data_IF_050550225857
#
_entry.id   IF_050550225857
#
_cell.length_a   1.000
_cell.length_b   1.000
_cell.length_c   1.000
_cell.angle_alpha   90.00
_cell.angle_beta   90.00
_cell.angle_gamma   90.00
#
_symmetry.space_group_name_H-M   'P 1'
#
loop_
_entity.id
_entity.type
_entity.pdbx_description
1 polymer ?
#
# COMPACT_ATOMS: atom_id res chain seq x y z
N UNK A 1 -2.31 10.80 11.03
CA UNK A 1 -2.89 10.07 10.49
C UNK A 1 -4.51 9.84 10.27
N UNK A 2 -4.83 10.21 8.86
CA UNK A 2 -6.13 10.05 8.66
C UNK A 2 -6.75 8.93 8.05
N UNK A 3 -7.28 7.88 8.49
CA UNK A 3 -7.31 6.71 7.84
C UNK A 3 -9.12 6.41 7.75
N UNK A 4 -10.19 5.82 6.86
CA UNK A 4 -11.45 6.52 6.54
C UNK A 4 -11.40 4.92 7.08
N UNK A 5 -12.89 4.56 7.48
CA UNK A 5 -13.06 3.92 8.65
C UNK A 5 -13.45 2.73 7.20
N UNK A 6 -14.04 3.10 6.20
CA UNK A 6 -14.32 1.90 5.26
C UNK A 6 -13.07 1.52 4.50
N UNK A 7 -11.69 2.08 4.98
CA UNK A 7 -10.20 1.32 4.13
C UNK A 7 -10.33 -0.16 5.35
N UNK A 8 -9.52 -1.33 4.50
CA UNK A 8 -8.95 -2.56 5.05
C UNK A 8 -7.32 -2.70 4.79
N UNK A 9 -7.19 -2.33 6.34
CA UNK A 9 -5.86 -2.34 6.59
C UNK A 9 -4.80 -2.96 7.26
N UNK A 10 -4.25 -4.61 7.13
CA UNK A 10 -3.70 -5.69 7.16
C UNK A 10 -2.95 -5.06 8.86
N UNK A 11 -3.68 -5.65 9.83
CA UNK A 11 -2.70 -5.53 11.18
C UNK A 11 -1.36 -5.29 11.27
N UNK A 12 -0.51 -5.87 10.13
CA UNK A 12 1.15 -5.87 10.25
C UNK A 12 1.50 -5.00 9.35
N UNK A 13 0.98 -4.20 8.75
CA UNK A 13 0.92 -3.41 8.22
C UNK A 13 1.41 -1.64 8.66
N UNK A 14 2.44 -0.65 9.07
CA UNK A 14 3.33 -0.42 9.13
C UNK A 14 2.65 1.02 8.34
N UNK A 15 2.10 2.47 9.23
CA UNK A 15 2.04 3.26 8.87
C UNK A 15 2.45 4.47 9.51
N UNK A 16 3.54 5.31 9.04
CA UNK A 16 3.61 6.64 10.14
C UNK A 16 3.30 7.79 10.03
N UNK A 17 3.66 8.38 11.18
CA UNK A 17 3.04 9.66 11.12
C UNK A 17 2.39 10.28 10.33
N UNK A 18 1.24 10.86 9.99
CA UNK A 18 0.96 11.77 9.07
C UNK A 18 0.14 11.08 7.89
N UNK A 19 0.32 10.07 7.65
CA UNK A 19 -0.20 9.09 6.16
C UNK A 19 -1.83 9.28 6.28
N UNK A 20 -2.32 9.62 5.54
CA UNK A 20 -3.99 9.22 5.35
C UNK A 20 -4.49 8.03 4.12
N UNK A 21 -5.54 7.36 4.17
CA UNK A 21 -5.89 6.83 3.63
C UNK A 21 -7.06 7.08 3.14
N UNK A 22 -7.60 6.72 2.07
CA UNK A 22 -9.20 6.77 1.68
C UNK A 22 -9.75 5.71 1.81
N UNK A 23 -11.37 6.04 1.31
CA UNK A 23 -12.40 5.16 1.58
C UNK A 23 -12.43 4.00 0.36
N UNK A 24 -12.41 2.42 0.76
CA UNK A 24 -12.15 1.57 0.40
C UNK A 24 -10.80 1.11 -0.33
N UNK A 25 -9.93 1.82 0.37
CA UNK A 25 -7.97 1.53 0.01
C UNK A 25 -7.81 0.05 0.83
N UNK A 26 -7.20 -0.47 0.36
CA UNK A 26 -6.86 -1.89 0.93
C UNK A 26 -5.04 -2.11 0.86
N UNK A 27 -5.03 -2.02 1.96
CA UNK A 27 -3.36 -1.97 2.31
C UNK A 27 -3.03 -3.72 3.20
N UNK A 28 -2.32 -4.74 2.20
CA UNK A 28 -2.36 -5.81 2.78
C UNK A 28 -1.01 -6.12 3.70
N UNK A 29 -0.30 -6.79 4.21
CA UNK A 29 0.32 -7.65 5.46
C UNK A 29 2.09 -7.38 4.88
N UNK A 30 3.10 -7.03 5.54
CA UNK A 30 4.37 -6.56 5.28
C UNK A 30 4.27 -5.19 4.69
N UNK A 31 3.39 -4.81 4.32
CA UNK A 31 3.54 -3.01 3.75
C UNK A 31 3.89 -1.98 4.98
N UNK A 32 5.06 -1.18 4.61
CA UNK A 32 5.18 -0.27 5.13
C UNK A 32 5.10 1.29 4.23
N UNK A 33 4.35 2.25 4.80
CA UNK A 33 3.90 3.78 4.59
C UNK A 33 4.70 4.79 4.73
N UNK A 34 6.11 5.42 4.16
CA UNK A 34 6.36 6.76 5.17
C UNK A 34 5.55 7.53 5.47
N UNK A 35 6.50 8.60 5.89
CA UNK A 35 5.69 9.57 6.83
C UNK A 35 4.73 10.87 5.50
N UNK A 36 3.69 11.49 6.09
CA UNK A 36 3.31 12.20 5.33
C UNK A 36 2.87 11.97 3.84
N UNK A 37 2.47 10.83 3.81
CA UNK A 37 2.05 10.00 2.17
C UNK A 37 0.20 10.07 2.33
N UNK A 38 -0.04 10.31 1.59
CA UNK A 38 -1.46 10.89 1.10
C UNK A 38 -1.69 9.22 0.10
N UNK A 39 -2.82 8.72 0.20
CA UNK A 39 -3.23 7.35 -0.53
C UNK A 39 -4.82 7.52 -0.71
N UNK A 40 -4.86 7.58 -1.86
CA UNK A 40 -6.56 8.05 -2.32
C UNK A 40 -7.16 6.99 -2.10
N UNK A 41 -8.45 7.17 -2.50
CA UNK A 41 -9.92 6.01 -2.50
C UNK A 41 -9.16 5.17 -3.47
N UNK A 42 -9.96 3.30 -3.18
CA UNK A 42 -9.65 2.85 -3.81
C UNK A 42 -8.20 2.03 -4.48
N UNK A 43 -7.62 2.59 -3.99
CA UNK A 43 -6.17 1.94 -3.69
C UNK A 43 -5.87 0.92 -3.23
N UNK A 44 -5.13 -0.30 -4.02
CA UNK A 44 -4.45 -1.09 -3.61
C UNK A 44 -3.45 -1.07 -3.07
N UNK A 45 -2.72 -1.31 -2.16
CA UNK A 45 -1.39 -1.81 -1.89
C UNK A 45 -1.07 -3.89 -1.72
N UNK A 46 -0.24 -3.91 -2.35
CA UNK A 46 -0.43 -5.89 -1.87
C UNK A 46 1.04 -5.90 -1.26
N UNK A 47 0.97 -7.07 -0.45
CA UNK A 47 2.03 -7.21 0.41
C UNK A 47 3.35 -7.18 -0.02
N UNK A 48 4.04 -6.63 0.70
CA UNK A 48 6.06 -6.93 0.58
C UNK A 48 5.91 -5.77 -0.16
N UNK A 49 5.41 -4.33 -0.33
CA UNK A 49 5.83 -3.63 -0.01
C UNK A 49 6.17 -1.88 0.42
N UNK A 50 7.28 -1.16 0.67
CA UNK A 50 7.85 0.08 1.17
C UNK A 50 7.63 0.85 0.08
N UNK A 51 7.01 2.23 0.71
CA UNK A 51 6.76 3.18 0.19
C UNK A 51 7.33 4.01 1.19
N UNK A 52 8.63 5.08 0.27
CA UNK A 52 8.39 6.13 1.20
C UNK A 52 7.78 7.40 1.80
N UNK A 53 8.17 8.53 2.28
CA UNK A 53 7.47 9.85 3.02
C UNK A 53 7.10 10.80 1.65
N UNK A 54 5.90 11.33 1.88
CA UNK A 54 5.31 12.19 0.70
C UNK A 54 4.88 11.75 -0.20
N UNK A 55 4.73 10.66 -0.52
CA UNK A 55 3.95 10.50 -1.53
C UNK A 55 2.51 11.03 -1.81
N UNK A 56 2.04 10.75 -3.25
CA UNK A 56 0.57 11.05 -3.18
C UNK A 56 -0.21 9.60 -4.80
N UNK A 57 -0.54 8.83 -3.60
CA UNK A 57 -1.26 7.67 -4.64
C UNK A 57 -2.60 7.93 -4.98
N UNK A 58 -3.07 8.00 -6.26
CA UNK A 58 -4.23 8.06 -6.85
C UNK A 58 -5.13 7.14 -6.86
N UNK A 59 -6.75 8.07 -6.70
CA UNK A 59 -7.29 6.17 -6.94
C UNK A 59 -7.15 5.36 -8.10
N UNK A 60 -7.77 3.91 -7.85
CA UNK A 60 -7.72 2.75 -8.77
C UNK A 60 -6.06 2.80 -8.78
N UNK A 61 -5.16 3.23 -7.87
CA UNK A 61 -3.89 2.21 -8.46
C UNK A 61 -4.32 1.01 -7.82
N UNK A 62 -3.23 -0.09 -8.62
CA UNK A 62 -2.79 -1.00 -8.49
C UNK A 62 -1.05 -0.78 -7.76
N UNK A 63 -0.42 -1.08 -6.66
CA UNK A 63 0.93 -0.81 -6.08
C UNK A 63 1.05 -2.73 -5.73
N UNK A 64 2.39 -2.93 -5.68
CA UNK A 64 3.18 -4.23 -5.15
C UNK A 64 2.15 -5.45 -5.71
N UNK A 65 1.53 -5.70 -7.03
CA UNK A 65 0.88 -6.48 -7.68
C UNK A 65 2.14 -7.77 -7.95
N UNK A 66 1.69 -8.74 -7.88
CA UNK A 66 2.50 -10.12 -8.24
C UNK A 66 2.90 -10.08 -9.88
N UNK A 67 4.06 -10.29 -10.25
CA UNK A 67 4.76 -10.20 -11.69
C UNK A 67 4.11 -10.62 -12.73
N UNK A 68 3.91 -10.13 -13.82
CA UNK A 68 2.99 -10.64 -14.81
C UNK A 68 4.17 -11.57 -16.25
N UNK A 69 5.37 -12.27 -15.09
CA UNK A 69 6.31 -12.84 -16.01
C UNK A 69 5.43 -14.32 -15.99
N UNK A 70 5.57 -14.67 -16.54
CA UNK A 70 5.25 -16.37 -16.49
C UNK A 70 5.85 -17.23 -15.93
N UNK A 71 6.92 -16.75 -15.78
CA UNK A 71 8.26 -17.63 -14.80
C UNK A 71 7.59 -17.49 -13.28
N UNK A 72 6.78 -16.51 -12.67
CA UNK A 72 6.54 -16.11 -11.60
C UNK A 72 5.79 -17.69 -11.01
N UNK A 73 5.95 -18.25 -9.80
CA UNK A 73 5.45 -19.22 -9.08
C UNK A 73 4.89 -18.78 -7.91
N UNK A 74 5.25 -17.35 -7.20
CA UNK A 74 4.79 -16.87 -6.32
C UNK A 74 5.77 -17.03 -4.97
N UNK A 75 6.92 -16.89 -5.36
CA UNK A 75 8.73 -16.38 -4.93
C UNK A 75 8.23 -15.09 -4.30
N UNK A 76 8.89 -14.95 -3.12
CA UNK A 76 8.80 -13.79 -2.27
C UNK A 76 9.56 -12.81 -3.28
N UNK A 77 9.15 -11.83 -3.48
CA UNK A 77 9.35 -10.58 -4.24
C UNK A 77 9.05 -9.33 -3.37
N UNK A 78 9.93 -8.29 -3.78
CA UNK A 78 9.36 -6.90 -3.17
C UNK A 78 9.62 -5.70 -3.94
N UNK A 79 8.10 -4.81 -3.76
CA UNK A 79 8.67 -3.60 -4.04
C UNK A 79 9.27 -2.34 -3.18
N UNK A 80 9.88 -1.41 -3.98
CA UNK A 80 10.28 -0.20 -3.10
C UNK A 80 10.21 1.04 -3.87
N UNK A 81 9.09 2.17 -3.25
CA UNK A 81 9.42 3.57 -3.65
C UNK A 81 9.94 4.54 -3.12
#
# INVERSE_FOLDING_TARGET
>A
MSIDASARIDPKAELNAGVSVGPWSIIGPNVSIGADTDIGSNVVIRSNTRIGSNNQIYQFSSIGEDPSDKKYVGEETWLEI
#
